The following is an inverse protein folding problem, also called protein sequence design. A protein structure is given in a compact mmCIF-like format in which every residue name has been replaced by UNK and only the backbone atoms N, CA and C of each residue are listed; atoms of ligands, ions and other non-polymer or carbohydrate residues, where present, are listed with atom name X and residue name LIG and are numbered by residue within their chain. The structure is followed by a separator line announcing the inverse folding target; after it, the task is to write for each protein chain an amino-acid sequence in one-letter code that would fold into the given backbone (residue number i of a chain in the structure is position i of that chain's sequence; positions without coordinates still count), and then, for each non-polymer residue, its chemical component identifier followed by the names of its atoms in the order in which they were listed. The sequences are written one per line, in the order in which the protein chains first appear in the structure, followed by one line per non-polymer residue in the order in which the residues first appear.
data_IF_360785413552
#
_entry.id   IF_360785413552
#
_cell.length_a   1.000
_cell.length_b   1.000
_cell.length_c   1.000
_cell.angle_alpha   90.00
_cell.angle_beta   90.00
_cell.angle_gamma   90.00
#
_symmetry.space_group_name_H-M   'P 1'
#
loop_
_entity.id
_entity.type
_entity.pdbx_description
1 polymer ?
#
# COMPACT_ATOMS: atom_id res chain seq x y z
N UNK A 1 4.58 26.84 3.68
CA UNK A 1 4.78 26.97 2.27
C UNK A 1 4.16 25.74 1.90
N UNK A 2 3.18 26.16 0.78
CA UNK A 2 2.11 25.01 0.14
C UNK A 2 2.95 24.10 -1.01
N UNK A 3 2.83 22.53 -0.42
CA UNK A 3 3.57 21.81 -1.29
C UNK A 3 2.35 21.29 -2.48
N UNK A 4 2.97 21.66 -3.71
CA UNK A 4 2.75 20.88 -5.35
C UNK A 4 2.77 19.28 -5.19
N UNK A 5 1.86 18.33 -5.75
CA UNK A 5 1.86 17.02 -6.03
C UNK A 5 2.53 16.83 -7.16
N UNK A 6 3.39 16.30 -7.63
CA UNK A 6 4.47 15.32 -8.97
C UNK A 6 3.18 15.32 -9.82
N UNK A 7 2.19 14.91 -9.48
CA UNK A 7 1.27 14.66 -10.41
C UNK A 7 0.33 15.69 -10.96
N UNK A 8 0.71 16.91 -10.28
CA UNK A 8 -0.39 17.89 -10.66
C UNK A 8 0.63 18.67 -11.50
N UNK A 9 2.39 18.25 -11.08
CA UNK A 9 3.23 19.50 -12.28
C UNK A 9 2.94 18.67 -13.73
N UNK A 10 3.18 16.82 -13.73
CA UNK A 10 2.95 16.58 -15.09
C UNK A 10 1.76 17.39 -15.79
N UNK A 11 0.35 17.25 -15.19
CA UNK A 11 -0.47 17.76 -15.69
C UNK A 11 -0.62 18.79 -16.40
N UNK A 12 -0.12 20.23 -14.91
CA UNK A 12 -0.40 21.77 -15.39
C UNK A 12 1.09 21.99 -15.74
N UNK A 13 1.80 21.25 -16.67
CA UNK A 13 3.32 21.43 -17.05
C UNK A 13 3.57 22.74 -17.91
N UNK A 14 2.60 23.15 -18.48
CA UNK A 14 2.56 24.15 -19.46
C UNK A 14 2.44 25.41 -18.76
N UNK A 15 1.52 25.46 -18.20
CA UNK A 15 1.09 26.88 -17.06
C UNK A 15 2.35 26.85 -15.35
N UNK A 16 2.96 26.08 -15.82
CA UNK A 16 4.23 25.70 -14.24
C UNK A 16 5.53 26.43 -14.91
N UNK A 17 5.79 26.43 -16.63
CA UNK A 17 6.98 26.69 -17.10
C UNK A 17 7.77 28.01 -16.35
N UNK A 18 9.06 28.26 -16.48
CA UNK A 18 9.43 29.11 -15.38
C UNK A 18 8.97 29.37 -13.88
N UNK A 19 7.89 28.22 -13.42
CA UNK A 19 7.17 29.43 -12.01
C UNK A 19 8.46 28.37 -10.95
N UNK A 20 8.57 29.19 -10.03
CA UNK A 20 9.15 28.48 -8.77
C UNK A 20 7.87 27.46 -8.19
N UNK A 21 8.31 26.22 -7.38
CA UNK A 21 7.42 25.14 -7.05
C UNK A 21 7.93 24.63 -5.66
N UNK A 22 7.31 24.27 -4.60
CA UNK A 22 7.98 23.33 -3.63
C UNK A 22 7.23 22.03 -3.65
N UNK A 23 8.58 20.98 -3.94
CA UNK A 23 7.80 19.05 -3.79
C UNK A 23 8.69 18.82 -2.87
N UNK A 24 7.53 17.70 -2.79
CA UNK A 24 8.30 16.70 -1.17
C UNK A 24 7.88 15.69 -2.10
N UNK A 25 9.42 14.75 -1.49
CA UNK A 25 9.31 13.45 -1.97
C UNK A 25 10.20 12.48 -1.49
N UNK A 26 10.93 11.24 -1.75
CA UNK A 26 11.63 10.13 -1.86
C UNK A 26 12.64 10.12 -2.60
N UNK A 27 13.61 10.22 -2.41
CA UNK A 27 14.71 10.21 -3.28
C UNK A 27 14.55 8.95 -4.29
N UNK A 28 14.91 8.29 -5.26
CA UNK A 28 14.26 6.88 -5.88
C UNK A 28 16.03 6.85 -6.64
N UNK A 29 16.72 7.91 -7.32
CA UNK A 29 18.21 7.85 -7.14
C UNK A 29 18.52 8.96 -7.46
N UNK A 30 20.00 9.42 -6.64
CA UNK A 30 20.61 10.32 -6.62
C UNK A 30 21.63 10.07 -7.82
N UNK A 31 22.44 10.84 -8.62
CA UNK A 31 23.74 10.61 -9.51
C UNK A 31 24.64 12.26 -9.16
N UNK A 32 25.56 11.86 -8.98
CA UNK A 32 26.74 12.88 -8.85
C UNK A 32 27.53 12.98 -9.99
N UNK A 33 27.28 14.14 -10.39
CA UNK A 33 28.21 14.70 -11.43
C UNK A 33 29.57 15.66 -10.76
N UNK A 34 29.76 15.54 -9.82
CA UNK A 34 30.53 16.76 -8.91
C UNK A 34 30.31 18.05 -9.23
N UNK A 35 30.26 18.68 -10.01
CA UNK A 35 29.22 20.32 -10.03
C UNK A 35 28.25 20.25 -10.65
N UNK A 36 27.45 19.11 -10.57
CA UNK A 36 26.01 19.06 -10.83
C UNK A 36 25.44 17.57 -11.01
N UNK A 37 23.96 17.58 -10.35
CA UNK A 37 23.66 15.96 -10.18
C UNK A 37 21.94 16.55 -10.52
N UNK A 38 21.81 14.74 -10.75
CA UNK A 38 20.30 14.64 -10.82
C UNK A 38 19.73 13.83 -9.78
N UNK A 39 18.49 14.11 -9.01
CA UNK A 39 17.82 13.30 -8.37
C UNK A 39 16.28 12.65 -8.85
N UNK A 40 16.67 11.64 -9.21
CA UNK A 40 14.86 11.22 -9.25
C UNK A 40 13.49 11.26 -8.37
N UNK A 41 13.19 12.06 -7.77
CA UNK A 41 12.22 12.15 -6.64
C UNK A 41 11.05 11.40 -7.26
N UNK A 42 10.41 10.83 -6.14
CA UNK A 42 8.58 10.72 -6.06
C UNK A 42 8.02 10.53 -4.74
N UNK A 43 6.99 11.17 -5.19
CA UNK A 43 5.68 11.70 -3.72
C UNK A 43 4.71 10.30 -3.77
N UNK A 44 5.00 9.81 -4.20
CA UNK A 44 3.70 8.63 -4.68
C UNK A 44 2.36 9.22 -5.18
N UNK A 45 2.11 10.62 -5.98
CA UNK A 45 1.58 10.53 -6.44
C UNK A 45 0.76 10.31 -7.73
N UNK A 46 1.86 9.97 -8.58
CA UNK A 46 1.94 9.05 -10.00
C UNK A 46 3.16 8.06 -9.50
N UNK A 47 3.32 7.14 -11.03
CA UNK A 47 4.29 6.35 -11.17
C UNK A 47 5.35 6.87 -11.70
N UNK A 48 5.16 8.08 -12.87
CA UNK A 48 6.35 8.92 -12.82
C UNK A 48 7.53 9.58 -12.30
N UNK A 49 8.61 9.56 -11.91
CA UNK A 49 9.72 10.10 -11.05
C UNK A 49 9.83 11.45 -11.91
N UNK A 50 9.99 12.33 -11.02
CA UNK A 50 10.63 14.25 -11.27
C UNK A 50 11.66 13.94 -11.20
N UNK A 51 12.32 14.70 -12.57
CA UNK A 51 14.04 14.81 -12.24
C UNK A 51 14.07 16.20 -11.37
N UNK A 52 15.00 15.98 -10.80
CA UNK A 52 15.97 17.48 -9.66
C UNK A 52 16.91 17.59 -10.59
N UNK A 53 16.90 18.83 -11.06
CA UNK A 53 18.53 18.77 -11.50
C UNK A 53 19.39 20.14 -9.77
N UNK A 54 20.41 19.73 -9.81
CA UNK A 54 21.41 20.14 -8.30
C UNK A 54 22.49 20.80 -9.20
N UNK A 55 22.81 22.17 -8.55
CA UNK A 55 23.86 22.55 -9.02
C UNK A 55 24.72 22.86 -7.75
N UNK A 56 26.54 22.95 -7.70
CA UNK A 56 27.11 23.12 -6.81
C UNK A 56 27.05 24.58 -6.18
N UNK A 57 27.30 25.34 -7.44
CA UNK A 57 27.35 26.53 -7.47
C UNK A 57 25.79 26.92 -6.88
N UNK A 58 25.10 26.56 -6.86
CA UNK A 58 23.46 27.35 -6.22
C UNK A 58 23.31 26.64 -4.84
N UNK A 59 23.59 25.36 -4.27
CA UNK A 59 23.16 24.67 -3.34
C UNK A 59 24.35 24.21 -2.18
N UNK A 60 24.31 25.13 -1.66
CA UNK A 60 25.83 25.16 -0.40
C UNK A 60 25.79 24.03 0.35
N UNK A 61 24.73 23.28 0.52
CA UNK A 61 24.79 21.93 1.17
C UNK A 61 24.81 20.70 0.35
N UNK A 62 25.27 20.76 -1.28
CA UNK A 62 25.48 20.35 -2.50
C UNK A 62 25.57 18.81 -2.13
N UNK A 63 26.83 18.73 -1.43
CA UNK A 63 27.92 17.26 -0.92
C UNK A 63 26.80 16.84 -0.21
N UNK A 64 26.39 17.09 0.82
CA UNK A 64 25.46 16.46 1.97
C UNK A 64 24.26 15.83 0.98
N UNK A 65 23.64 16.80 0.08
CA UNK A 65 22.63 16.12 -0.83
C UNK A 65 22.90 14.75 -1.98
N UNK A 66 24.48 14.96 -2.17
CA UNK A 66 24.92 13.93 -3.23
C UNK A 66 25.29 12.76 -2.30
N UNK A 67 25.39 12.86 -1.02
CA UNK A 67 25.41 11.68 -0.31
C UNK A 67 24.85 11.42 0.16
N UNK A 68 23.30 11.64 -0.04
CA UNK A 68 21.70 11.11 0.60
C UNK A 68 21.85 9.65 -0.17
N UNK A 69 21.06 8.59 0.48
CA UNK A 69 21.03 7.05 -0.02
C UNK A 69 19.15 6.85 -0.46
N UNK A 70 19.25 6.27 -1.64
CA UNK A 70 17.71 6.16 -1.85
C UNK A 70 17.00 5.97 -1.17
N UNK A 71 15.97 6.32 -0.80
CA UNK A 71 14.67 6.57 0.17
C UNK A 71 15.05 8.01 1.18
N UNK A 72 15.69 8.33 0.99
CA UNK A 72 15.89 9.89 1.80
C UNK A 72 14.35 10.60 1.31
N UNK A 73 14.44 11.33 2.50
CA UNK A 73 12.84 12.56 2.56
C UNK A 73 13.66 13.73 1.93
N UNK A 74 13.26 14.63 0.92
CA UNK A 74 13.56 15.41 0.50
C UNK A 74 12.23 16.60 0.51
N UNK A 75 12.64 18.01 0.43
CA UNK A 75 11.98 19.21 0.42
C UNK A 75 12.78 19.99 -0.86
N UNK A 76 12.19 20.26 -1.90
CA UNK A 76 12.73 20.33 -3.06
C UNK A 76 12.28 22.15 -3.31
N UNK A 77 12.50 23.33 -3.43
CA UNK A 77 12.03 24.40 -3.92
C UNK A 77 12.87 24.96 -5.63
N UNK A 78 12.51 24.89 -5.97
CA UNK A 78 12.96 25.60 -7.76
C UNK A 78 11.69 25.70 -9.09
N UNK A 79 12.64 26.19 -9.75
CA UNK A 79 12.22 26.26 -11.16
C UNK A 79 11.44 24.98 -11.87
N UNK A 80 10.51 25.12 -12.46
CA UNK A 80 10.13 24.29 -13.62
C UNK A 80 10.26 24.34 -14.78
N UNK A 81 11.59 23.75 -15.38
CA UNK A 81 11.85 23.58 -17.00
C UNK A 81 11.40 22.92 -18.09
N UNK A 82 10.54 22.88 -18.66
CA UNK A 82 10.01 21.79 -19.95
C UNK A 82 11.03 21.70 -20.68
N UNK A 83 11.04 20.63 -20.74
CA UNK A 83 12.31 19.40 -21.20
C UNK A 83 11.46 18.32 -22.52
N UNK A 84 10.85 19.34 -23.79
CA UNK A 84 10.32 18.59 -24.61
C UNK A 84 10.97 17.76 -25.03
N UNK A 85 12.23 17.64 -25.84
CA UNK A 85 13.43 16.91 -26.14
C UNK A 85 14.26 16.05 -25.76
N UNK A 86 13.47 15.73 -23.79
CA UNK A 86 14.48 15.21 -23.08
C UNK A 86 13.48 13.57 -23.12
N UNK A 87 14.16 12.56 -22.46
CA UNK A 87 12.94 11.72 -22.19
C UNK A 87 11.88 12.00 -21.27
N UNK A 88 11.73 12.90 -20.11
CA UNK A 88 11.08 13.44 -19.62
C UNK A 88 10.66 14.69 -19.64
N UNK A 89 9.23 15.48 -19.68
CA UNK A 89 8.97 16.07 -20.46
C UNK A 89 9.12 17.49 -19.92
N UNK A 90 9.85 17.70 -18.33
CA UNK A 90 10.07 18.72 -17.67
C UNK A 90 11.09 17.95 -16.33
N UNK A 91 11.05 19.55 -16.01
CA UNK A 91 12.21 18.81 -14.63
C UNK A 91 12.11 19.95 -13.56
N UNK A 92 12.64 19.74 -12.53
CA UNK A 92 12.83 20.83 -11.75
C UNK A 92 14.26 21.59 -11.20
N UNK A 93 14.71 22.85 -12.11
CA UNK A 93 16.42 23.54 -11.75
C UNK A 93 15.96 23.61 -9.88
N UNK A 94 16.77 22.96 -8.90
CA UNK A 94 16.65 23.32 -7.55
C UNK A 94 17.41 24.40 -7.39
N UNK A 95 16.29 25.44 -6.64
CA UNK A 95 16.81 26.99 -5.45
C UNK A 95 17.40 26.25 -4.37
N UNK A 96 16.48 25.55 -3.89
CA UNK A 96 16.73 25.03 -2.24
C UNK A 96 16.65 23.31 -2.64
N UNK A 97 17.18 22.69 -1.58
CA UNK A 97 16.66 21.26 -1.23
C UNK A 97 17.25 21.23 0.04
N UNK A 98 15.95 20.79 1.04
CA UNK A 98 16.45 20.07 2.23
C UNK A 98 15.95 18.82 2.66
N UNK A 99 17.10 18.22 3.41
CA UNK A 99 17.15 16.81 3.72
C UNK A 99 16.08 16.75 5.29
N UNK A 100 14.98 16.09 5.17
CA UNK A 100 14.17 16.13 5.61
C UNK A 100 14.27 14.63 6.62
N UNK A 101 14.50 14.10 6.08
CA UNK A 101 15.17 12.22 6.52
C UNK A 101 16.46 12.22 5.92
N UNK A 102 17.24 12.02 6.61
CA UNK A 102 18.02 10.61 5.56
C UNK A 102 17.65 9.15 5.69
N UNK A 103 18.24 8.65 4.66
CA UNK A 103 18.42 6.76 4.33
C UNK A 103 19.32 6.18 4.66
N UNK A 104 19.56 5.44 5.23
CA UNK A 104 20.94 4.65 5.62
C UNK A 104 21.04 3.53 4.34
N UNK A 105 22.49 3.02 4.15
CA UNK A 105 23.33 2.65 3.19
C UNK A 105 22.96 1.02 3.50
N UNK A 106 21.80 0.58 4.04
CA UNK A 106 21.42 -0.73 4.64
C UNK A 106 20.37 -0.65 4.04
N UNK A 107 19.83 0.21 3.27
CA UNK A 107 18.07 0.05 2.82
C UNK A 107 17.70 -0.70 1.99
N UNK A 108 16.98 -1.79 2.03
CA UNK A 108 16.55 -2.83 1.86
C UNK A 108 16.23 -2.26 -0.43
N UNK A 109 15.49 -1.67 -0.85
CA UNK A 109 15.40 -1.17 -2.16
C UNK A 109 16.22 0.06 -2.57
N UNK A 110 17.04 -1.06 -3.36
CA UNK A 110 18.52 -0.48 -4.12
C UNK A 110 17.99 -0.31 -5.04
N UNK A 111 18.87 0.49 -6.24
CA UNK A 111 18.94 0.26 -7.76
C UNK A 111 18.92 -0.59 -8.20
N UNK A 112 18.13 -1.54 -8.18
CA UNK A 112 17.95 -3.22 -8.61
C UNK A 112 17.12 -3.98 -8.83
N UNK A 113 16.79 -4.81 -9.50
CA UNK A 113 15.52 -5.56 -9.72
C UNK A 113 15.51 -6.31 -8.36
N UNK A 114 14.44 -6.52 -7.85
CA UNK A 114 13.88 -7.32 -6.93
C UNK A 114 13.24 -8.43 -7.02
N UNK A 115 13.11 -9.73 -6.58
CA UNK A 115 12.55 -10.73 -6.47
C UNK A 115 10.80 -10.31 -5.90
N UNK A 116 9.98 -10.73 -6.11
CA UNK A 116 8.57 -10.89 -5.74
C UNK A 116 9.02 -11.95 -4.41
N UNK A 117 9.47 -13.08 -4.64
CA UNK A 117 10.01 -13.64 -2.90
C UNK A 117 10.81 -13.07 -2.02
N UNK A 118 11.75 -12.28 -2.25
CA UNK A 118 12.62 -11.39 -1.73
C UNK A 118 11.28 -9.75 -1.27
N UNK A 119 10.57 -9.63 -1.70
CA UNK A 119 9.43 -7.95 -1.69
C UNK A 119 8.53 -8.92 -0.81
N UNK A 120 8.36 -9.75 -0.56
CA UNK A 120 7.53 -10.68 0.30
C UNK A 120 8.22 -10.81 1.99
N UNK A 121 9.41 -10.75 1.78
CA UNK A 121 9.93 -10.98 3.35
C UNK A 121 10.25 -9.59 3.96
N UNK A 122 9.79 -8.81 3.05
CA UNK A 122 9.96 -7.04 3.22
C UNK A 122 8.83 -5.40 3.16
N UNK A 123 7.50 -6.63 3.46
CA UNK A 123 6.10 -6.27 3.36
C UNK A 123 5.60 -4.82 3.65
N UNK A 124 6.17 -4.42 4.79
CA UNK A 124 6.35 -2.96 4.78
C UNK A 124 7.18 -1.62 3.98
N UNK A 125 7.67 -2.34 2.93
CA UNK A 125 8.67 -1.54 2.13
C UNK A 125 8.28 -1.98 0.43
N UNK A 126 7.88 -3.02 0.57
CA UNK A 126 7.21 -3.36 -1.12
C UNK A 126 6.50 -2.39 -1.80
N UNK A 127 5.33 -1.71 -1.20
CA UNK A 127 4.63 -0.62 -1.87
C UNK A 127 5.33 0.23 -2.80
N UNK A 128 6.29 0.65 -2.08
CA UNK A 128 7.11 1.44 -2.76
C UNK A 128 8.28 0.78 -4.05
N UNK A 129 7.72 -0.45 -4.41
CA UNK A 129 8.24 -0.85 -5.90
C UNK A 129 7.19 -0.86 -6.78
N UNK A 130 7.57 -0.16 -7.96
CA UNK A 130 6.67 -0.32 -9.33
C UNK A 130 5.44 -1.33 -9.10
N UNK A 131 6.34 -2.15 -9.23
CA UNK A 131 5.29 -3.70 -9.24
C UNK A 131 3.93 -3.46 -8.31
N UNK A 132 4.15 -3.83 -6.78
CA UNK A 132 3.94 -3.26 -5.64
C UNK A 132 2.75 -1.83 -5.83
N UNK A 133 3.21 -0.85 -5.93
CA UNK A 133 2.33 0.16 -6.32
C UNK A 133 1.51 -0.02 -7.12
N UNK A 134 1.61 -0.76 -8.57
CA UNK A 134 0.77 -0.90 -9.58
C UNK A 134 -0.34 -1.74 -8.83
N UNK A 135 0.04 -2.97 -8.09
CA UNK A 135 -0.71 -3.52 -7.71
C UNK A 135 -1.93 -3.37 -6.83
N UNK A 136 -1.08 -2.16 -5.88
CA UNK A 136 -2.01 -2.00 -4.84
C UNK A 136 -3.33 -0.70 -5.05
N UNK A 137 -1.92 -0.03 -6.20
CA UNK A 137 -3.33 0.68 -7.38
C UNK A 137 -4.67 0.42 -7.76
N UNK A 138 -4.31 -0.65 -8.41
CA UNK A 138 -4.71 -1.32 -9.34
C UNK A 138 -6.34 -2.31 -8.45
N UNK A 139 -5.83 -2.59 -7.07
CA UNK A 139 -6.59 -2.96 -6.17
C UNK A 139 -7.78 -1.84 -5.20
N UNK A 140 -7.31 -1.02 -5.21
CA UNK A 140 -7.96 0.33 -4.96
C UNK A 140 -9.03 0.62 -5.70
N UNK A 141 -8.76 0.89 -7.25
CA UNK A 141 -9.82 0.80 -8.27
C UNK A 141 -10.34 -0.03 -8.07
N UNK A 142 -10.12 -1.29 -7.99
CA UNK A 142 -11.07 -2.11 -8.53
C UNK A 142 -11.80 -2.50 -7.00
N UNK A 143 -11.65 -2.32 -5.93
CA UNK A 143 -12.17 -2.27 -4.75
C UNK A 143 -13.73 -1.23 -4.65
N UNK A 144 -13.20 0.26 -5.53
CA UNK A 144 -14.10 1.74 -5.90
C UNK A 144 -15.30 0.73 -6.66
N UNK A 145 -14.72 0.50 -7.62
CA UNK A 145 -15.41 -0.09 -9.01
C UNK A 145 -16.98 -1.20 -8.66
N UNK A 146 -16.37 -2.05 -7.61
CA UNK A 146 -16.94 -3.06 -7.06
C UNK A 146 -18.44 -2.64 -6.69
N UNK A 147 -18.31 -1.78 -5.39
CA UNK A 147 -18.85 -1.06 -5.07
C UNK A 147 -19.89 0.15 -5.48
N UNK A 148 -19.45 0.94 -6.70
CA UNK A 148 -19.99 1.71 -7.79
C UNK A 148 -20.94 1.23 -8.38
N UNK A 149 -20.52 -0.76 -8.93
CA UNK A 149 -20.76 -1.18 -9.76
C UNK A 149 -22.46 -1.49 -9.01
N UNK A 150 -22.22 -2.59 -7.90
CA UNK A 150 -23.65 -2.57 -7.02
C UNK A 150 -24.02 -1.53 -6.50
N UNK A 151 -24.29 -0.49 -6.30
CA UNK A 151 -25.03 0.52 -5.70
C UNK A 151 -26.00 0.78 -7.27
N UNK A 152 -24.97 1.03 -8.17
CA UNK A 152 -26.08 0.92 -9.65
C UNK A 152 -27.53 0.25 -9.95
N UNK A 153 -26.99 -1.17 -9.19
CA UNK A 153 -27.94 -2.08 -9.30
C UNK A 153 -28.96 -2.20 -8.42
N UNK A 154 -28.82 -0.91 -7.24
CA UNK A 154 -29.61 -1.07 -6.33
C UNK A 154 -28.94 -1.81 -4.92
N UNK A 155 -28.34 -2.71 -5.13
CA UNK A 155 -27.57 -3.62 -4.01
C UNK A 155 -27.02 -2.65 -2.38
N UNK A 156 -27.85 -3.59 -1.47
CA UNK A 156 -27.40 -3.06 -0.48
C UNK A 156 -25.62 -3.53 0.12
N UNK A 157 -24.88 -3.04 0.47
CA UNK A 157 -23.67 -3.22 0.96
C UNK A 157 -24.09 -4.15 2.33
N UNK A 158 -24.01 -5.24 2.86
CA UNK A 158 -24.04 -5.65 4.36
C UNK A 158 -22.57 -5.69 4.60
N UNK A 159 -22.71 -5.59 5.85
CA UNK A 159 -21.18 -5.73 6.42
C UNK A 159 -21.14 -7.03 7.63
N UNK A 160 -20.05 -7.86 7.28
CA UNK A 160 -19.77 -8.78 7.90
C UNK A 160 -18.97 -9.02 9.07
N UNK A 161 -19.73 -9.62 10.42
CA UNK A 161 -18.49 -9.48 11.14
C UNK A 161 -17.43 -10.28 10.71
N UNK A 162 -15.83 -10.52 10.42
CA UNK A 162 -14.90 -11.30 10.41
C UNK A 162 -14.87 -12.66 11.44
N UNK A 163 -15.02 -12.69 12.37
CA UNK A 163 -14.60 -13.35 13.25
C UNK A 163 -16.63 -14.07 14.05
N UNK A 164 -17.89 -14.62 13.22
CA UNK A 164 -18.68 -14.98 13.48
C UNK A 164 -18.72 -16.15 14.51
N UNK A 165 -19.36 -16.71 15.47
CA UNK A 165 -19.42 -17.69 16.34
C UNK A 165 -19.19 -19.31 14.99
N UNK A 166 -19.28 -20.55 15.51
CA UNK A 166 -19.03 -21.53 14.68
C UNK A 166 -20.61 -22.12 14.37
N UNK A 167 -21.51 -21.65 13.25
CA UNK A 167 -22.88 -21.87 12.81
C UNK A 167 -23.02 -22.20 11.83
N UNK A 168 -21.91 -22.64 10.69
CA UNK A 168 -21.62 -22.76 9.66
C UNK A 168 -21.40 -24.33 9.51
N UNK A 169 -21.73 -25.21 8.42
CA UNK A 169 -20.96 -26.15 8.07
C UNK A 169 -20.56 -25.76 6.49
N UNK A 170 -19.60 -25.26 7.17
CA UNK A 170 -18.79 -24.69 5.75
C UNK A 170 -17.72 -25.72 5.29
N UNK A 171 -17.97 -26.17 4.18
CA UNK A 171 -16.90 -27.60 3.54
C UNK A 171 -15.22 -26.87 3.72
N UNK A 172 -14.76 -25.88 4.30
CA UNK A 172 -13.09 -25.80 4.20
C UNK A 172 -12.97 -25.32 5.73
N UNK A 173 -12.01 -25.95 6.30
CA UNK A 173 -11.27 -26.09 7.54
C UNK A 173 -10.98 -24.23 7.86
N UNK A 174 -11.30 -24.21 8.85
CA UNK A 174 -11.53 -22.46 9.54
C UNK A 174 -10.49 -22.43 10.07
N UNK A 175 -9.62 -21.54 10.15
CA UNK A 175 -9.20 -20.27 11.04
C UNK A 175 -9.43 -20.51 12.98
N UNK A 176 -8.98 -20.76 13.71
CA UNK A 176 -9.97 -20.71 14.97
C UNK A 176 -8.58 -19.38 15.63
N UNK A 177 -9.75 -19.08 16.07
CA UNK A 177 -9.45 -17.74 17.16
C UNK A 177 -9.27 -17.69 18.54
N UNK A 178 -8.39 -17.42 19.02
CA UNK A 178 -8.02 -17.37 20.49
C UNK A 178 -7.71 -16.83 21.56
N UNK A 179 -7.72 -16.02 22.38
CA UNK A 179 -7.18 -15.21 23.26
C UNK A 179 -6.15 -16.02 24.23
N UNK A 180 -6.15 -17.11 24.36
CA UNK A 180 -5.24 -18.14 25.49
C UNK A 180 -3.95 -18.67 24.69
N UNK A 181 -3.12 -18.21 26.03
CA UNK A 181 -1.72 -19.20 25.08
C UNK A 181 -1.80 -20.19 25.02
N UNK A 182 -1.25 -20.74 23.83
CA UNK A 182 -1.43 -22.01 23.25
C UNK A 182 0.40 -22.84 23.91
N UNK A 183 1.00 -21.89 24.44
CA UNK A 183 2.48 -22.34 25.24
C UNK A 183 2.04 -22.91 26.49
N UNK A 184 1.09 -21.91 27.15
CA UNK A 184 0.76 -22.48 28.74
C UNK A 184 -0.33 -23.26 28.83
N UNK A 185 0.51 -24.79 28.60
CA UNK A 185 -0.16 -25.74 28.57
C UNK A 185 -0.68 -26.35 30.26
N UNK A 186 -1.73 -25.60 31.10
CA UNK A 186 -1.83 -26.21 32.05
C UNK A 186 -2.76 -27.63 32.35
N UNK A 187 -2.48 -28.34 32.71
CA UNK A 187 -3.04 -29.78 33.02
C UNK A 187 -4.72 -29.78 32.72
N UNK A 188 -5.17 -29.11 33.41
CA UNK A 188 -6.68 -28.52 33.50
C UNK A 188 -7.31 -28.23 32.69
N UNK A 189 -6.62 -28.02 31.35
CA UNK A 189 -7.49 -27.85 29.86
C UNK A 189 -8.20 -28.75 29.08
N UNK A 190 -7.50 -29.84 29.38
CA UNK A 190 -8.31 -31.04 29.23
C UNK A 190 -9.97 -31.47 29.35
N UNK A 191 -10.10 -30.35 30.41
CA UNK A 191 -11.45 -30.25 31.11
C UNK A 191 -12.41 -29.40 29.58
N UNK A 192 -13.26 -29.55 29.16
CA UNK A 192 -14.44 -28.94 28.86
C UNK A 192 -14.49 -26.72 29.18
N UNK A 193 -13.91 -26.97 30.41
CA UNK A 193 -14.14 -25.53 30.67
C UNK A 193 -12.99 -24.50 30.86
N UNK A 194 -11.66 -24.77 29.78
CA UNK A 194 -10.58 -24.07 29.02
C UNK A 194 -11.30 -22.95 28.57
N UNK A 195 -12.09 -23.07 27.60
CA UNK A 195 -12.29 -22.17 26.55
C UNK A 195 -13.74 -21.06 27.53
N UNK A 196 -14.10 -21.52 28.47
CA UNK A 196 -15.03 -20.43 29.22
C UNK A 196 -14.11 -19.00 30.08
N UNK A 197 -12.47 -19.04 30.09
CA UNK A 197 -11.78 -18.37 30.46
C UNK A 197 -11.35 -17.33 29.78
N UNK A 198 -11.33 -17.74 28.65
CA UNK A 198 -10.90 -16.61 27.23
C UNK A 198 -11.97 -15.72 27.50
N UNK A 199 -11.55 -14.53 26.61
CA UNK A 199 -12.60 -13.20 26.49
C UNK A 199 -13.64 -13.89 25.54
N UNK A 200 -13.82 -14.61 24.38
CA UNK A 200 -14.58 -15.13 23.50
C UNK A 200 -15.39 -16.29 24.40
N UNK A 201 -15.16 -16.65 25.49
CA UNK A 201 -15.84 -18.21 26.09
C UNK A 201 -16.09 -18.99 25.02
N UNK A 202 -15.93 -18.98 24.15
CA UNK A 202 -16.73 -19.86 22.87
C UNK A 202 -15.87 -20.21 21.64
N UNK A 203 -15.67 -21.23 21.05
CA UNK A 203 -14.76 -21.64 20.11
C UNK A 203 -15.84 -20.06 18.95
N UNK A 204 -14.66 -19.79 18.59
CA UNK A 204 -14.50 -18.97 17.54
C UNK A 204 -13.65 -19.01 16.40
N UNK A 205 -14.26 -19.00 15.18
CA UNK A 205 -13.24 -18.95 13.59
C UNK A 205 -13.04 -18.06 12.70
N UNK A 206 -12.15 -17.68 12.23
CA UNK A 206 -12.63 -16.40 10.97
C UNK A 206 -13.35 -16.94 9.92
N UNK A 207 -13.91 -16.28 9.52
CA UNK A 207 -14.88 -16.35 8.19
C UNK A 207 -14.89 -17.03 6.87
N UNK A 208 -15.15 -17.56 6.42
CA UNK A 208 -14.84 -18.19 5.25
C UNK A 208 -16.07 -17.78 4.17
N UNK A 209 -17.04 -17.19 4.72
CA UNK A 209 -17.59 -17.01 3.69
C UNK A 209 -18.67 -15.41 4.26
N UNK A 210 -19.42 -15.00 3.21
CA UNK A 210 -20.70 -13.81 4.01
C UNK A 210 -21.72 -14.07 3.86
N UNK A 211 -21.99 -15.41 3.36
CA UNK A 211 -23.18 -15.96 2.94
C UNK A 211 -24.37 -16.13 4.06
N UNK A 212 -24.47 -16.88 5.14
CA UNK A 212 -25.08 -17.25 5.93
C UNK A 212 -25.34 -15.55 7.26
N UNK A 213 -24.40 -14.50 7.04
CA UNK A 213 -25.23 -13.34 7.33
C UNK A 213 -25.65 -12.57 6.44
N UNK A 214 -25.33 -12.28 5.11
CA UNK A 214 -25.94 -12.02 3.79
C UNK A 214 -27.52 -12.27 3.75
N UNK A 215 -27.66 -13.61 4.04
CA UNK A 215 -28.70 -14.19 3.67
C UNK A 215 -29.90 -13.44 4.65
N UNK A 216 -29.56 -13.10 6.06
CA UNK A 216 -30.35 -12.35 6.94
C UNK A 216 -30.75 -11.10 6.22
N UNK A 217 -29.94 -10.33 5.95
CA UNK A 217 -29.76 -9.01 5.18
C UNK A 217 -30.14 -8.90 4.25
N UNK A 218 -30.57 -9.85 3.30
CA UNK A 218 -31.22 -10.32 1.92
C UNK A 218 -33.06 -10.16 2.07
N UNK A 219 -33.17 -10.99 3.33
CA UNK A 219 -34.26 -11.57 3.64
C UNK A 219 -35.14 -10.13 4.31
N UNK A 220 -34.48 -9.25 4.15
CA UNK A 220 -35.00 -7.80 4.66
C UNK A 220 -34.88 -6.49 3.97
N UNK A 221 -33.91 -6.35 2.76
CA UNK A 221 -33.67 -5.55 1.69
C UNK A 221 -33.51 -6.22 0.50
N UNK A 222 -33.52 -7.61 0.28
CA UNK A 222 -33.80 -7.79 -1.08
C UNK A 222 -32.43 -7.75 -1.92
N UNK A 223 -31.90 -7.14 -2.54
CA UNK A 223 -30.66 -7.43 -2.93
C UNK A 223 -29.53 -7.00 -1.82
N UNK A 224 -28.44 -7.38 -2.05
CA UNK A 224 -27.51 -7.29 -1.23
C UNK A 224 -26.17 -7.89 -1.46
N UNK A 225 -24.92 -7.33 -1.36
CA UNK A 225 -23.72 -7.70 -1.36
C UNK A 225 -22.65 -7.70 0.02
N UNK A 226 -22.22 -8.80 -0.31
CA UNK A 226 -20.56 -8.70 0.39
C UNK A 226 -19.38 -8.41 -0.24
N UNK A 227 -18.83 -7.97 0.40
CA UNK A 227 -17.18 -7.66 -0.21
C UNK A 227 -16.56 -7.48 1.33
N UNK A 228 -15.91 -8.44 1.28
CA UNK A 228 -14.62 -8.62 3.13
C UNK A 228 -13.85 -9.48 2.21
N UNK A 229 -12.93 -9.38 4.00
CA UNK A 229 -11.67 -10.79 3.38
C UNK A 229 -12.49 -11.65 4.45
N UNK A 230 -12.23 -13.15 3.43
CA UNK A 230 -12.03 -14.54 4.05
C UNK A 230 -11.08 -15.21 3.79
N UNK A 231 -11.42 -16.29 5.01
CA UNK A 231 -10.24 -16.81 5.90
C UNK A 231 -10.35 -18.62 5.70
N UNK A 232 -9.26 -19.06 4.39
CA UNK A 232 -9.66 -20.28 4.30
C UNK A 232 -8.26 -21.04 4.86
N UNK A 233 -8.61 -22.17 5.93
CA UNK A 233 -7.34 -23.29 6.52
C UNK A 233 -7.05 -24.35 5.58
N UNK A 234 -6.83 -24.24 4.22
CA UNK A 234 -7.03 -25.03 3.00
C UNK A 234 -5.53 -25.86 3.03
N UNK A 235 -5.09 -26.76 3.78
CA UNK A 235 -3.45 -27.08 3.28
C UNK A 235 -3.51 -27.24 1.92
N UNK A 236 -3.07 -26.71 1.04
CA UNK A 236 -3.38 -26.29 -0.51
C UNK A 236 -1.98 -25.74 -0.67
N UNK A 237 -0.89 -25.85 -1.53
CA UNK A 237 0.44 -25.83 -2.20
C UNK A 237 0.30 -25.24 -3.47
N UNK A 238 -0.73 -24.67 -4.00
CA UNK A 238 -1.05 -23.83 -5.40
C UNK A 238 -0.59 -22.40 -5.38
N UNK A 239 -0.47 -22.36 -6.14
CA UNK A 239 -0.31 -20.96 -6.40
C UNK A 239 -1.35 -19.88 -6.53
N UNK A 240 -2.81 -20.66 -6.73
CA UNK A 240 -4.02 -19.75 -6.93
C UNK A 240 -4.68 -19.88 -5.28
N UNK A 241 -4.38 -20.44 -4.49
CA UNK A 241 -4.99 -20.66 -2.98
C UNK A 241 -4.10 -19.63 -2.58
N UNK A 242 -5.15 -18.67 -1.44
CA UNK A 242 -4.54 -18.12 -0.52
C UNK A 242 -5.21 -18.17 0.82
N UNK A 243 -4.67 -18.16 1.88
CA UNK A 243 -5.66 -18.32 3.57
C UNK A 243 -6.05 -17.40 3.32
N UNK A 244 -6.22 -16.30 3.11
CA UNK A 244 -6.64 -14.33 3.05
C UNK A 244 -7.45 -14.38 2.10
N UNK A 245 -8.61 -13.85 1.72
CA UNK A 245 -8.56 -13.15 0.01
C UNK A 245 -9.86 -12.06 0.56
N UNK A 246 -9.99 -11.32 -0.75
CA UNK A 246 -11.26 -9.96 -0.61
C UNK A 246 -12.59 -10.97 -1.14
N UNK A 247 -13.58 -11.87 -0.68
CA UNK A 247 -14.56 -12.02 -1.56
C UNK A 247 -15.90 -10.98 -1.59
N UNK A 248 -16.24 -10.95 -2.87
CA UNK A 248 -17.79 -10.71 -3.14
C UNK A 248 -18.59 -11.47 -3.56
N UNK A 249 -19.40 -11.55 -3.28
CA UNK A 249 -20.95 -11.88 -2.73
C UNK A 249 -22.45 -11.23 -2.67
N UNK A 250 -22.31 -11.44 -3.87
CA UNK A 250 -23.91 -10.50 -4.32
C UNK A 250 -25.32 -11.94 -3.91
N UNK A 251 -26.25 -11.33 -3.41
CA UNK A 251 -27.40 -11.94 -3.03
C UNK A 251 -28.58 -11.95 -3.65
#
# INVERSE_FOLDING_TARGET
MERMKIAALFADQEQLDGKEVTVCGWARTIRDMKTFGFIELNDGSCFKNLQVVMSADELNNYKEIAGQNVGAALIVCGAVVLTPEAKQPLEIKASSIEVEGKSTPDYPLQKKRHSVEFLRTIQHLRPRTNLFSATFRVRSVAAYAIHESSRAVASYMSTLPSSPAPTAKAPAEMFQVTTLDLKRRSPDRRRAGGLQQGLLRQKTSLTVSGQLNAENFAMAFGDVYTFGPTFRAENSNTQRHAAEFWMIEPE
#
